data_IF_356067114191
#
_entry.id   IF_356067114191
#
_cell.length_a   1.000
_cell.length_b   1.000
_cell.length_c   1.000
_cell.angle_alpha   90.00
_cell.angle_beta   90.00
_cell.angle_gamma   90.00
#
_symmetry.space_group_name_H-M   'P 1'
#
loop_
_entity.id
_entity.type
_entity.pdbx_description
1 polymer ?
#
# COMPACT_ATOMS: atom_id res chain seq x y z
N UNK A 1 -28.30 21.75 11.18
CA UNK A 1 -27.28 21.01 12.07
C UNK A 1 -27.16 22.54 13.11
N UNK A 2 -27.05 22.02 14.61
CA UNK A 2 -26.86 23.04 15.52
C UNK A 2 -25.73 22.93 15.61
N UNK A 3 -25.02 24.20 15.92
CA UNK A 3 -23.79 24.70 16.17
C UNK A 3 -23.77 26.19 17.46
N UNK A 4 -22.56 25.40 18.53
CA UNK A 4 -22.44 26.29 19.88
C UNK A 4 -21.36 27.49 18.93
N UNK A 5 -21.72 28.86 19.32
CA UNK A 5 -20.73 29.42 19.01
C UNK A 5 -19.85 29.41 20.42
N UNK A 6 -18.56 29.07 20.29
CA UNK A 6 -17.66 29.32 21.51
C UNK A 6 -16.98 30.94 21.93
N UNK A 7 -16.49 31.60 20.51
CA UNK A 7 -16.29 32.59 20.87
C UNK A 7 -17.71 33.90 20.80
N UNK A 8 -17.30 35.16 21.26
CA UNK A 8 -18.11 36.42 21.41
C UNK A 8 -19.37 36.03 22.64
N UNK A 9 -20.70 35.90 22.07
CA UNK A 9 -22.40 35.81 23.00
C UNK A 9 -22.22 34.33 22.64
N UNK A 10 -21.86 33.24 23.52
CA UNK A 10 -22.35 32.05 23.42
C UNK A 10 -23.13 32.11 23.20
N UNK A 11 -23.75 31.07 22.36
CA UNK A 11 -25.08 30.95 22.05
C UNK A 11 -25.37 29.84 20.95
N UNK A 12 -26.56 28.97 20.87
CA UNK A 12 -26.71 28.01 20.25
C UNK A 12 -27.55 28.54 18.91
N UNK A 13 -26.90 27.95 17.59
CA UNK A 13 -27.91 28.36 16.53
C UNK A 13 -27.91 27.44 15.40
N UNK A 14 -29.29 27.03 15.01
CA UNK A 14 -29.57 26.38 14.03
C UNK A 14 -29.45 26.10 12.51
N UNK A 15 -29.03 26.55 12.23
CA UNK A 15 -28.74 26.67 10.39
C UNK A 15 -28.96 25.28 9.83
N UNK A 16 -29.41 25.71 8.39
CA UNK A 16 -29.74 24.93 7.19
C UNK A 16 -28.26 24.66 6.66
N UNK A 17 -28.00 23.02 6.39
CA UNK A 17 -27.10 22.74 5.31
C UNK A 17 -27.10 22.67 4.03
N UNK A 18 -26.45 23.55 3.15
CA UNK A 18 -26.77 23.82 1.70
C UNK A 18 -26.00 23.18 1.01
N UNK A 19 -24.76 22.55 1.35
CA UNK A 19 -24.26 21.60 0.56
C UNK A 19 -23.32 21.20 1.39
N UNK A 20 -22.62 19.55 1.26
CA UNK A 20 -21.62 18.43 1.05
C UNK A 20 -20.55 18.91 0.56
N UNK A 21 -19.31 18.78 1.08
CA UNK A 21 -17.93 18.71 0.69
C UNK A 21 -17.18 17.61 1.27
N UNK A 22 -16.53 16.51 0.50
CA UNK A 22 -15.55 15.48 0.90
C UNK A 22 -14.30 16.07 1.48
N UNK A 23 -14.19 15.96 2.83
CA UNK A 23 -12.74 16.43 3.27
C UNK A 23 -11.99 15.33 4.16
N UNK A 24 -11.00 15.40 4.14
CA UNK A 24 -10.33 13.78 4.43
C UNK A 24 -9.93 14.19 5.95
N UNK A 25 -10.12 15.48 6.17
CA UNK A 25 -9.69 15.78 7.69
C UNK A 25 -10.81 16.34 8.95
N UNK A 26 -11.33 15.43 9.37
CA UNK A 26 -12.03 15.56 10.57
C UNK A 26 -13.86 16.11 10.72
N UNK A 27 -14.21 16.56 11.08
CA UNK A 27 -15.52 17.48 10.76
C UNK A 27 -15.51 19.46 10.59
N UNK A 28 -15.42 19.62 9.28
CA UNK A 28 -15.48 21.20 9.31
C UNK A 28 -16.58 21.55 8.75
N UNK A 29 -16.99 23.05 8.76
CA UNK A 29 -18.37 23.64 8.39
C UNK A 29 -17.68 25.01 7.50
N UNK A 30 -18.11 24.92 6.56
CA UNK A 30 -17.77 26.20 5.63
C UNK A 30 -18.90 27.51 5.44
N UNK A 31 -19.05 28.34 5.78
CA UNK A 31 -20.15 29.53 5.47
C UNK A 31 -19.65 30.69 4.81
N UNK A 32 -20.01 31.84 3.84
CA UNK A 32 -19.68 33.30 3.68
C UNK A 32 -19.02 34.07 4.27
N UNK A 33 -18.21 34.21 3.92
CA UNK A 33 -17.44 35.35 4.88
C UNK A 33 -18.33 36.44 5.74
N UNK A 34 -19.02 37.25 4.77
CA UNK A 34 -20.55 38.12 4.99
C UNK A 34 -21.71 37.29 5.77
N UNK A 35 -22.01 36.23 5.87
CA UNK A 35 -23.07 35.69 6.48
C UNK A 35 -22.08 35.01 8.02
N UNK A 36 -21.23 34.95 7.91
CA UNK A 36 -20.70 34.42 9.40
C UNK A 36 -20.74 35.81 10.04
N UNK A 37 -19.72 36.54 9.22
CA UNK A 37 -19.68 38.28 9.69
C UNK A 37 -21.19 38.56 10.56
N UNK A 38 -22.23 38.68 9.50
CA UNK A 38 -24.05 39.19 10.26
C UNK A 38 -24.38 38.02 11.52
N UNK A 39 -23.76 36.19 11.22
CA UNK A 39 -24.24 35.73 12.50
C UNK A 39 -23.20 35.90 13.54
N UNK A 40 -22.35 36.59 13.65
CA UNK A 40 -21.32 36.90 14.98
C UNK A 40 -21.61 38.44 15.24
N UNK A 41 -22.60 39.21 14.85
CA UNK A 41 -22.71 40.67 14.96
C UNK A 41 -21.41 41.46 15.38
N UNK A 42 -20.22 40.91 14.41
CA UNK A 42 -18.89 41.68 14.39
C UNK A 42 -18.34 42.33 13.68
N UNK A 43 -17.76 43.16 13.68
CA UNK A 43 -17.02 43.57 12.42
C UNK A 43 -16.16 42.59 11.61
N UNK A 44 -16.13 42.56 10.21
CA UNK A 44 -15.46 41.33 9.74
C UNK A 44 -13.99 41.49 9.88
N UNK A 45 -13.27 40.70 10.35
CA UNK A 45 -11.95 40.41 10.89
C UNK A 45 -11.40 39.42 9.98
N UNK A 46 -10.50 39.24 9.08
CA UNK A 46 -9.96 38.28 8.16
C UNK A 46 -8.28 37.97 9.07
N UNK A 47 -8.40 36.50 9.02
CA UNK A 47 -7.31 36.20 10.12
C UNK A 47 -6.07 35.30 9.03
N UNK A 48 -6.52 34.52 7.65
CA UNK A 48 -5.81 34.48 6.73
C UNK A 48 -6.74 34.83 5.47
N UNK A 49 -5.44 34.75 4.40
CA UNK A 49 -5.79 34.98 3.04
C UNK A 49 -5.68 33.90 2.12
N UNK A 50 -5.56 33.27 1.03
CA UNK A 50 -5.02 31.92 0.56
C UNK A 50 -5.26 33.16 -0.59
N UNK A 51 -4.03 32.94 -1.43
CA UNK A 51 -3.82 33.54 -2.75
C UNK A 51 -3.27 32.51 -3.50
N UNK A 52 -3.50 32.23 -4.89
CA UNK A 52 -2.84 31.20 -5.83
C UNK A 52 -2.17 32.18 -6.28
N UNK A 53 -1.08 31.99 -6.58
CA UNK A 53 -0.14 33.03 -7.49
C UNK A 53 1.21 31.89 -8.47
N UNK A 54 1.05 32.75 -9.46
CA UNK A 54 1.74 32.62 -10.71
C UNK A 54 3.29 31.85 -10.20
N UNK A 55 4.26 31.09 -11.01
CA UNK A 55 5.10 30.58 -10.37
C UNK A 55 6.20 31.45 -10.53
N UNK A 56 6.22 32.58 -11.52
CA UNK A 56 7.27 33.14 -12.13
C UNK A 56 7.15 34.36 -11.00
N UNK A 57 6.02 34.87 -10.73
CA UNK A 57 6.07 35.67 -9.63
C UNK A 57 6.09 35.97 -8.59
N UNK A 58 6.76 34.49 -7.52
CA UNK A 58 6.56 34.41 -6.24
C UNK A 58 7.56 34.89 -5.76
N UNK A 59 8.75 35.14 -6.17
CA UNK A 59 9.95 35.92 -5.50
C UNK A 59 9.85 37.47 -5.13
N UNK A 60 9.32 37.68 -6.18
CA UNK A 60 8.50 39.29 -6.18
C UNK A 60 7.09 39.88 -5.23
N UNK A 61 6.32 38.80 -5.12
CA UNK A 61 5.04 38.56 -4.34
C UNK A 61 5.79 38.67 -2.71
N UNK A 62 6.62 38.25 -2.35
CA UNK A 62 7.36 37.10 -1.14
C UNK A 62 8.06 38.70 -0.91
N UNK A 63 8.94 39.74 -1.65
CA UNK A 63 9.88 40.74 -1.33
C UNK A 63 8.61 42.08 -0.82
N UNK A 64 7.48 41.74 -1.82
CA UNK A 64 6.43 42.89 -1.60
C UNK A 64 6.17 42.76 -0.25
N UNK A 65 5.35 41.59 0.37
CA UNK A 65 4.97 41.27 1.12
C UNK A 65 5.80 41.53 2.49
N UNK A 66 7.41 40.87 2.46
CA UNK A 66 8.17 41.25 3.26
C UNK A 66 7.85 42.67 4.01
N UNK A 67 7.72 43.42 2.92
CA UNK A 67 7.83 45.13 3.25
C UNK A 67 6.49 45.48 4.36
N UNK A 68 5.37 44.94 4.25
CA UNK A 68 3.90 45.06 4.73
C UNK A 68 4.10 45.00 6.27
N UNK A 69 4.08 46.33 7.19
CA UNK A 69 3.86 45.89 8.36
C UNK A 69 2.87 45.06 8.91
N UNK A 70 2.05 45.06 8.60
CA UNK A 70 0.00 44.27 8.69
C UNK A 70 0.50 43.09 8.53
N UNK A 71 1.69 42.21 7.68
CA UNK A 71 1.64 40.99 8.21
C UNK A 71 2.09 40.66 8.70
N UNK A 72 1.94 39.65 9.79
CA UNK A 72 2.45 38.95 10.61
C UNK A 72 3.60 37.82 10.38
N UNK A 73 3.11 36.99 9.02
CA UNK A 73 3.72 35.90 8.89
C UNK A 73 2.67 35.22 7.35
N UNK A 74 4.22 34.67 6.58
CA UNK A 74 3.68 33.93 5.19
C UNK A 74 3.82 32.84 5.60
N UNK A 75 2.64 31.67 5.10
CA UNK A 75 3.17 30.38 5.71
C UNK A 75 2.87 30.19 3.67
N UNK A 76 3.98 29.55 3.15
CA UNK A 76 4.15 28.83 2.36
C UNK A 76 3.01 27.70 2.15
N UNK A 77 1.96 27.51 2.02
CA UNK A 77 1.22 26.27 2.16
C UNK A 77 1.80 24.82 0.97
N UNK A 78 2.46 25.35 -0.22
CA UNK A 78 2.80 24.19 -0.80
C UNK A 78 3.94 24.38 0.00
N UNK A 79 5.00 24.81 0.50
CA UNK A 79 6.41 23.92 0.81
C UNK A 79 6.08 23.17 1.95
N UNK A 80 5.26 23.21 2.98
CA UNK A 80 4.70 22.67 3.90
C UNK A 80 4.10 21.61 3.61
N UNK A 81 3.16 21.58 2.55
CA UNK A 81 2.58 20.52 1.54
C UNK A 81 3.65 19.39 0.80
N UNK A 82 5.07 20.29 0.27
CA UNK A 82 5.80 19.21 -0.34
C UNK A 82 6.52 18.80 1.14
N UNK A 83 7.06 19.18 1.98
CA UNK A 83 7.84 18.55 3.18
C UNK A 83 6.83 17.22 3.32
N UNK A 84 5.71 17.64 3.68
CA UNK A 84 4.46 16.39 4.38
C UNK A 84 4.30 15.42 3.46
N UNK A 85 4.30 15.59 2.07
CA UNK A 85 3.98 14.83 1.22
C UNK A 85 5.71 13.93 0.65
N UNK A 86 6.57 14.58 1.47
CA UNK A 86 7.96 13.78 1.44
C UNK A 86 7.93 12.98 2.54
N UNK A 87 7.57 13.72 3.55
CA UNK A 87 7.63 12.90 4.79
C UNK A 87 6.84 11.59 4.81
N UNK A 88 5.91 11.72 4.43
CA UNK A 88 4.69 10.66 4.39
C UNK A 88 5.28 9.81 3.56
N UNK A 89 5.99 10.14 2.27
CA UNK A 89 6.48 9.26 1.53
C UNK A 89 7.60 7.90 1.84
N UNK A 90 8.15 8.86 2.49
CA UNK A 90 9.58 8.27 3.22
C UNK A 90 9.20 7.08 3.93
N UNK A 91 8.12 7.68 4.49
CA UNK A 91 7.56 6.67 6.02
C UNK A 91 6.84 5.42 5.33
N UNK A 92 6.14 5.53 4.55
CA UNK A 92 5.17 4.61 3.87
C UNK A 92 5.67 3.78 2.52
N UNK A 93 7.01 4.76 1.68
CA UNK A 93 7.75 3.59 1.07
C UNK A 93 8.90 2.95 1.51
N UNK A 94 9.07 3.54 2.84
CA UNK A 94 10.42 2.63 3.49
C UNK A 94 9.75 1.59 4.71
N UNK A 95 8.45 1.61 5.12
CA UNK A 95 7.78 0.57 5.55
C UNK A 95 6.93 -0.78 4.46
N UNK A 96 6.40 -0.12 3.53
CA UNK A 96 6.14 -1.04 2.08
C UNK A 96 7.25 -2.03 1.58
N UNK A 97 8.62 -1.57 1.67
CA UNK A 97 9.71 -2.35 1.36
C UNK A 97 10.06 -3.36 2.14
N UNK A 98 10.34 -3.05 3.89
CA UNK A 98 10.25 -3.76 4.45
C UNK A 98 9.23 -4.54 4.29
N UNK A 99 8.04 -4.39 4.33
CA UNK A 99 6.88 -5.54 4.42
C UNK A 99 6.86 -6.41 2.82
N UNK A 100 7.55 -5.66 2.20
CA UNK A 100 7.28 -6.55 0.73
C UNK A 100 8.92 -7.40 1.10
N UNK A 101 9.86 -7.50 1.94
CA UNK A 101 10.93 -7.65 1.64
C UNK A 101 10.51 -9.38 2.47
N UNK A 102 9.93 -9.02 4.16
CA UNK A 102 9.48 -9.83 4.58
C UNK A 102 8.32 -10.93 4.33
N UNK A 103 7.77 -10.33 3.46
CA UNK A 103 6.54 -11.03 2.39
C UNK A 103 7.28 -11.94 1.06
N UNK A 104 8.51 -11.15 0.49
CA UNK A 104 9.26 -12.51 -0.19
C UNK A 104 10.00 -13.62 0.32
N UNK A 105 10.55 -13.00 1.55
CA UNK A 105 11.16 -13.94 2.66
C UNK A 105 9.92 -15.56 3.11
N UNK A 106 8.92 -14.84 3.34
CA UNK A 106 8.21 -15.91 3.57
C UNK A 106 7.63 -16.81 2.42
N UNK A 107 7.22 -15.92 1.27
CA UNK A 107 6.89 -16.79 0.08
C UNK A 107 7.48 -17.82 -0.27
N UNK A 108 9.26 -17.51 -0.07
CA UNK A 108 9.92 -17.97 -0.31
C UNK A 108 10.46 -19.49 0.25
N UNK A 109 9.97 -19.04 1.44
CA UNK A 109 10.19 -20.15 2.62
C UNK A 109 9.07 -21.23 2.36
N UNK A 110 7.65 -20.94 1.91
CA UNK A 110 6.78 -22.07 1.83
C UNK A 110 6.50 -22.18 0.70
N UNK A 111 7.27 -21.73 -0.72
CA UNK A 111 7.45 -22.37 -1.93
C UNK A 111 8.82 -23.51 -1.49
N UNK A 112 9.39 -23.16 -0.98
CA UNK A 112 10.39 -24.24 -1.14
C UNK A 112 10.22 -25.07 -0.77
N UNK A 113 9.20 -25.53 0.90
CA UNK A 113 9.22 -25.82 2.27
C UNK A 113 8.23 -26.85 0.93
N UNK A 114 7.17 -26.47 0.23
CA UNK A 114 6.22 -27.16 -0.63
C UNK A 114 6.93 -28.04 -1.41
N UNK A 115 7.67 -27.54 -2.44
CA UNK A 115 8.56 -27.89 -3.37
C UNK A 115 9.44 -29.65 -2.76
N UNK A 116 9.78 -29.17 -1.94
CA UNK A 116 10.64 -30.45 -1.27
C UNK A 116 10.05 -31.28 -0.51
N UNK A 117 8.81 -31.01 0.03
CA UNK A 117 7.56 -31.81 0.20
C UNK A 117 7.46 -33.05 -0.64
N UNK A 118 6.57 -32.48 -2.05
CA UNK A 118 6.50 -32.79 -3.03
C UNK A 118 7.46 -33.87 -4.18
N UNK A 119 8.78 -32.84 -3.37
CA UNK A 119 9.69 -34.48 -3.85
C UNK A 119 9.80 -35.80 -3.57
N UNK A 120 9.95 -35.35 -2.14
CA UNK A 120 10.24 -36.46 -1.24
C UNK A 120 9.29 -37.26 -1.26
N UNK A 121 7.56 -37.14 -1.22
CA UNK A 121 6.53 -37.89 -1.59
C UNK A 121 6.76 -38.30 -2.72
N UNK A 122 7.40 -37.73 -3.96
CA UNK A 122 7.31 -38.35 -5.47
C UNK A 122 8.47 -39.07 -5.52
N UNK A 123 9.47 -39.12 -4.66
CA UNK A 123 10.76 -39.86 -4.90
C UNK A 123 10.40 -41.23 -5.24
N UNK A 124 9.33 -42.00 -4.97
CA UNK A 124 9.44 -43.35 -5.15
C UNK A 124 8.84 -43.80 -6.64
N UNK A 125 7.91 -42.65 -7.28
CA UNK A 125 7.21 -42.77 -8.61
C UNK A 125 7.98 -41.89 -9.21
N UNK A 126 8.91 -40.87 -9.01
CA UNK A 126 10.09 -40.88 -10.05
C UNK A 126 11.88 -41.92 -9.78
N UNK A 127 11.67 -42.60 -8.97
CA UNK A 127 12.03 -44.13 -9.50
C UNK A 127 11.88 -44.60 -10.78
N UNK A 128 10.36 -45.66 -10.55
CA UNK A 128 9.59 -45.90 -11.16
C UNK A 128 9.47 -45.62 -12.89
N UNK A 129 9.55 -44.43 -12.70
CA UNK A 129 9.13 -43.62 -13.72
C UNK A 129 10.83 -43.64 -14.59
N UNK A 130 11.87 -43.89 -13.74
CA UNK A 130 13.29 -44.06 -14.04
C UNK A 130 13.23 -45.66 -14.60
N UNK A 131 13.16 -46.59 -14.29
CA UNK A 131 12.77 -47.96 -14.52
C UNK A 131 12.14 -48.09 -15.81
N UNK A 132 11.41 -46.79 -16.04
CA UNK A 132 10.27 -46.70 -17.39
C UNK A 132 11.39 -46.07 -18.49
N UNK A 133 12.44 -45.45 -18.39
CA UNK A 133 13.30 -44.95 -18.97
C UNK A 133 13.26 -43.46 -19.22
N UNK A 134 12.69 -42.80 -18.36
CA UNK A 134 12.87 -41.52 -18.26
C UNK A 134 14.10 -40.71 -18.00
N UNK A 135 14.51 -39.82 -19.10
CA UNK A 135 15.43 -39.06 -18.11
C UNK A 135 15.43 -37.69 -16.96
N UNK A 136 16.29 -37.63 -16.04
CA UNK A 136 16.15 -36.75 -14.61
C UNK A 136 15.99 -35.18 -15.29
N UNK A 137 15.93 -34.93 -16.54
CA UNK A 137 15.13 -34.01 -17.53
C UNK A 137 13.65 -33.82 -17.10
N UNK A 138 12.89 -34.69 -17.82
CA UNK A 138 11.13 -34.87 -18.01
C UNK A 138 11.06 -35.07 -16.27
N UNK A 139 11.56 -35.60 -15.56
CA UNK A 139 10.63 -35.88 -14.19
C UNK A 139 10.97 -34.42 -13.68
N UNK A 140 11.81 -33.36 -13.54
CA UNK A 140 12.01 -32.19 -13.50
C UNK A 140 11.05 -31.08 -14.06
N UNK A 141 10.56 -31.67 -15.14
CA UNK A 141 10.26 -30.79 -15.99
C UNK A 141 8.51 -30.94 -15.30
N UNK A 142 8.41 -31.86 -15.19
CA UNK A 142 6.83 -32.38 -14.47
C UNK A 142 6.99 -31.62 -13.27
N UNK A 143 7.58 -32.22 -12.46
CA UNK A 143 7.28 -31.18 -11.22
C UNK A 143 7.26 -29.73 -11.08
N UNK A 144 8.24 -29.46 -12.17
CA UNK A 144 8.36 -27.43 -12.18
C UNK A 144 7.20 -27.16 -13.34
N UNK A 145 6.52 -28.16 -13.72
CA UNK A 145 5.11 -27.54 -14.34
C UNK A 145 3.92 -27.64 -13.20
N UNK A 146 3.78 -28.78 -12.64
CA UNK A 146 3.05 -28.67 -11.15
C UNK A 146 3.09 -27.53 -10.32
N UNK A 147 4.46 -27.26 -10.03
CA UNK A 147 4.47 -25.84 -9.20
C UNK A 147 4.35 -24.33 -10.01
N UNK A 148 4.27 -24.33 -11.01
CA UNK A 148 3.92 -23.09 -12.22
C UNK A 148 2.49 -22.81 -12.10
N UNK A 149 1.61 -24.40 -12.68
CA UNK A 149 0.18 -24.48 -12.18
C UNK A 149 -0.65 -24.06 -10.87
N UNK A 150 0.02 -24.36 -10.24
CA UNK A 150 -0.30 -24.31 -8.72
C UNK A 150 -0.03 -22.62 -8.22
N UNK A 151 1.02 -22.31 -8.47
CA UNK A 151 1.20 -20.73 -8.28
C UNK A 151 0.56 -19.68 -9.33
N UNK A 152 0.40 -20.29 -10.24
CA UNK A 152 -0.57 -19.15 -10.88
C UNK A 152 -2.06 -19.45 -10.78
N UNK A 153 -2.69 -20.55 -10.32
CA UNK A 153 -3.71 -21.08 -9.71
C UNK A 153 -3.94 -19.95 -7.91
N UNK A 154 -3.20 -20.02 -7.38
CA UNK A 154 -2.73 -19.60 -6.01
C UNK A 154 -2.97 -17.87 -6.30
N UNK A 155 -2.69 -17.19 -7.61
CA UNK A 155 -2.97 -15.58 -7.84
C UNK A 155 -4.25 -15.21 -7.33
N UNK A 156 -5.42 -15.24 -8.27
CA UNK A 156 -6.33 -15.11 -8.13
C UNK A 156 -7.27 -15.02 -6.64
N UNK A 157 -7.21 -16.11 -6.00
CA UNK A 157 -7.67 -16.53 -4.60
C UNK A 157 -6.70 -15.38 -3.55
N UNK A 158 -5.40 -15.40 -3.79
CA UNK A 158 -4.30 -14.73 -3.13
C UNK A 158 -4.65 -13.27 -3.47
N UNK A 159 -5.23 -12.68 -4.34
CA UNK A 159 -5.35 -11.05 -4.97
C UNK A 159 -6.62 -10.66 -4.03
N UNK A 160 -8.06 -11.81 -4.45
CA UNK A 160 -8.96 -11.49 -2.94
C UNK A 160 -8.80 -11.79 -1.76
N UNK A 161 -8.19 -12.29 -1.11
CA UNK A 161 -7.71 -12.36 -0.04
C UNK A 161 -7.20 -11.14 0.43
N UNK A 162 -6.16 -10.50 -0.38
CA UNK A 162 -5.06 -9.51 -0.08
C UNK A 162 -6.61 -8.57 -0.20
N UNK A 163 -7.03 -7.80 -1.31
CA UNK A 163 -7.88 -6.59 -0.83
C UNK A 163 -8.77 -7.11 -0.35
N UNK A 164 -9.73 -8.35 0.22
CA UNK A 164 -10.56 -8.18 1.23
C UNK A 164 -9.68 -7.88 2.94
N UNK A 165 -8.67 -8.01 2.82
CA UNK A 165 -7.84 -7.62 4.06
C UNK A 165 -7.41 -6.08 4.08
N UNK A 166 -6.91 -5.47 3.03
CA UNK A 166 -6.83 -4.03 2.86
C UNK A 166 -8.23 -3.57 3.23
N UNK A 167 -9.32 -4.07 2.34
CA UNK A 167 -10.75 -3.21 2.60
C UNK A 167 -11.11 -3.06 4.32
N UNK A 168 -11.18 -4.01 4.55
CA UNK A 168 -11.34 -4.51 6.16
C UNK A 168 -10.35 -3.95 7.09
N UNK A 169 -9.07 -3.73 6.61
CA UNK A 169 -8.45 -2.58 7.55
C UNK A 169 -8.37 -0.88 7.66
N UNK A 170 -8.61 -0.69 6.19
CA UNK A 170 -9.30 0.63 5.45
C UNK A 170 -10.66 1.07 6.70
N UNK A 171 -11.76 -0.13 6.21
CA UNK A 171 -13.42 0.41 7.20
C UNK A 171 -12.98 0.37 8.46
N UNK A 172 -12.43 -0.51 9.33
CA UNK A 172 -11.50 -0.32 10.63
C UNK A 172 -10.83 0.69 11.22
N UNK A 173 -9.94 0.73 10.67
CA UNK A 173 -9.03 1.99 10.78
C UNK A 173 -9.10 3.18 10.52
N UNK A 174 -10.29 3.08 9.59
CA UNK A 174 -10.92 4.65 9.37
C UNK A 174 -11.67 5.18 10.68
N UNK A 175 -11.04 4.80 11.83
CA UNK A 175 -11.50 6.37 12.67
C UNK A 175 -11.67 7.79 12.58
N UNK A 176 -12.20 8.36 13.62
CA UNK A 176 -12.50 9.96 13.99
C UNK A 176 -11.52 10.81 12.86
N UNK A 177 -10.17 10.65 12.95
CA UNK A 177 -9.23 11.24 12.54
C UNK A 177 -8.30 11.30 10.66
N UNK A 178 -8.54 10.05 10.08
CA UNK A 178 -8.77 10.07 9.03
C UNK A 178 -9.54 9.20 8.21
N UNK A 179 -10.26 9.98 7.11
CA UNK A 179 -11.11 8.78 5.77
C UNK A 179 -10.36 8.82 4.70
N UNK A 180 -8.80 7.58 4.63
CA UNK A 180 -8.38 7.82 3.22
C UNK A 180 -9.48 6.46 2.67
N UNK A 181 -9.33 6.93 1.42
CA UNK A 181 -10.15 6.16 -0.08
C UNK A 181 -8.83 5.08 0.05
N UNK A 182 -9.30 3.54 -0.23
CA UNK A 182 -8.43 2.45 -0.43
C UNK A 182 -8.61 3.14 -2.03
N UNK A 183 -7.40 2.90 -2.56
CA UNK A 183 -7.25 2.63 -3.88
C UNK A 183 -5.81 1.83 -4.12
N UNK A 184 -6.60 0.70 -4.70
CA UNK A 184 -5.33 -0.14 -5.55
C UNK A 184 -5.59 -0.13 -6.78
N UNK A 185 -4.10 0.22 -7.08
CA UNK A 185 -3.90 0.34 -8.46
C UNK A 185 -3.60 -1.30 -9.36
N UNK A 186 -3.35 -1.33 -10.17
CA UNK A 186 -3.39 -2.17 -11.07
C UNK A 186 -1.73 -2.73 -10.99
N UNK A 187 -0.69 -1.86 -10.99
CA UNK A 187 0.63 -2.17 -10.92
C UNK A 187 0.78 -2.77 -9.18
N UNK A 188 0.52 -2.73 -8.29
CA UNK A 188 0.39 -3.39 -7.01
C UNK A 188 0.13 -5.18 -7.18
N UNK A 189 -0.89 -5.36 -8.09
CA UNK A 189 -1.34 -6.72 -8.51
C UNK A 189 -0.02 -7.29 -9.14
N UNK A 190 0.19 -6.70 -10.22
CA UNK A 190 2.00 -7.09 -11.01
C UNK A 190 3.23 -7.33 -9.78
N UNK A 191 3.19 -6.09 -9.11
CA UNK A 191 4.24 -6.58 -8.55
C UNK A 191 3.99 -7.64 -7.60
N UNK A 192 2.85 -7.91 -7.05
CA UNK A 192 2.53 -8.57 -5.47
C UNK A 192 2.72 -10.40 -6.32
N UNK A 193 2.34 -10.30 -7.86
CA UNK A 193 3.05 -11.61 -8.59
C UNK A 193 3.95 -11.63 -9.31
N UNK A 194 4.49 -10.78 -9.77
CA UNK A 194 5.82 -11.03 -9.60
C UNK A 194 6.82 -11.28 -8.85
N UNK A 195 6.25 -10.71 -7.87
CA UNK A 195 7.19 -11.36 -6.37
C UNK A 195 7.00 -12.87 -6.29
N UNK A 196 6.15 -13.51 -5.98
CA UNK A 196 5.04 -14.53 -5.79
C UNK A 196 5.88 -15.51 -7.06
N UNK A 197 6.01 -15.68 -8.71
CA UNK A 197 6.58 -16.08 -9.65
C UNK A 197 7.80 -15.94 -8.98
N UNK A 198 8.27 -14.86 -8.70
CA UNK A 198 9.69 -14.59 -8.89
C UNK A 198 10.67 -15.33 -7.70
N UNK A 199 9.89 -15.61 -6.29
CA UNK A 199 10.12 -16.69 -5.38
C UNK A 199 10.11 -18.17 -5.56
N UNK A 200 8.84 -18.47 -6.25
CA UNK A 200 8.82 -19.97 -7.35
C UNK A 200 9.95 -20.21 -8.15
N UNK A 201 10.26 -19.56 -8.61
CA UNK A 201 11.02 -19.67 -9.63
C UNK A 201 12.33 -20.00 -9.23
N UNK A 202 12.89 -18.87 -8.12
CA UNK A 202 14.24 -19.27 -7.35
C UNK A 202 14.27 -20.79 -6.46
N UNK A 203 13.16 -20.65 -6.00
CA UNK A 203 13.01 -22.42 -4.97
C UNK A 203 12.94 -23.27 -6.32
N UNK A 204 12.24 -23.74 -7.28
CA UNK A 204 12.58 -24.35 -8.47
C UNK A 204 13.73 -24.59 -8.69
N UNK A 205 14.31 -23.36 -9.21
CA UNK A 205 16.27 -23.31 -9.16
C UNK A 205 16.95 -24.05 -8.03
N UNK A 206 16.48 -24.02 -7.15
CA UNK A 206 17.41 -24.66 -5.93
C UNK A 206 16.77 -26.38 -5.89
N UNK A 207 15.83 -26.83 -6.26
CA UNK A 207 15.00 -27.79 -6.12
C UNK A 207 15.87 -28.71 -7.04
N UNK A 208 15.75 -28.12 -8.51
CA UNK A 208 16.63 -28.33 -9.56
C UNK A 208 18.08 -28.64 -9.05
N UNK A 209 18.66 -27.61 -8.83
CA UNK A 209 20.43 -28.03 -8.23
C UNK A 209 20.38 -28.95 -7.17
N UNK A 210 19.19 -29.78 -6.35
CA UNK A 210 19.63 -30.19 -5.46
C UNK A 210 19.30 -32.30 -5.64
N UNK A 211 18.40 -31.94 -6.82
CA UNK A 211 17.70 -33.33 -7.85
C UNK A 211 19.44 -33.71 -8.33
N UNK A 212 19.75 -32.54 -9.24
CA UNK A 212 21.36 -32.75 -10.16
C UNK A 212 22.54 -33.18 -9.29
N UNK A 213 22.25 -33.27 -7.93
CA UNK A 213 23.30 -33.32 -7.04
C UNK A 213 22.99 -34.43 -6.20
N UNK A 214 21.93 -34.75 -6.13
CA UNK A 214 21.15 -36.27 -5.29
C UNK A 214 21.50 -37.46 -6.35
N UNK A 215 23.08 -38.16 -6.08
CA UNK A 215 23.24 -39.25 -7.27
C UNK A 215 22.06 -40.39 -6.82
N UNK A 216 21.20 -40.62 -7.54
CA UNK A 216 20.02 -41.71 -7.22
C UNK A 216 20.14 -42.75 -7.19
N UNK A 217 21.94 -43.28 -7.64
CA UNK A 217 22.56 -44.55 -7.01
C UNK A 217 22.59 -44.66 -5.58
N UNK A 218 22.83 -44.07 -5.10
CA UNK A 218 22.92 -44.41 -3.60
C UNK A 218 21.38 -44.33 -2.52
N UNK A 219 20.43 -44.07 -2.65
CA UNK A 219 19.04 -44.46 -2.47
C UNK A 219 18.81 -45.68 -2.88
N UNK A 220 19.43 -46.44 -3.56
CA UNK A 220 19.35 -47.51 -3.76
C UNK A 220 20.04 -48.76 -2.63
N UNK A 221 21.26 -47.84 -2.32
CA UNK A 221 22.29 -48.36 -1.26
C UNK A 221 22.12 -48.20 0.26
N UNK A 222 21.41 -47.86 0.42
CA UNK A 222 21.08 -47.17 2.34
C UNK A 222 19.85 -48.10 2.59
N UNK A 223 19.41 -49.22 2.50
CA UNK A 223 18.79 -50.40 2.96
C UNK A 223 19.08 -51.54 3.07
N UNK A 224 20.31 -52.09 3.79
CA UNK A 224 20.32 -53.18 4.63
C UNK A 224 20.03 -52.33 5.98
#
# INVERSE_FOLDING_TARGET
>A
VEIDLLEGRRRTVSLPVTALVEDYFGIQGMMHFDALARLMREAPAVNSVSVSLDANERDRFYDAIKSMPTVSGVALQRVSLANFRDALAVLVTTMANIYIGLAAVIAFGVVYNSARISLSERARELASLRVLGFTRGEVLRILLLELAVLTLLAQPPGWAIGYGLAWTLQTKMAGELMRTRLVVEHSTYVLASAMVIAAALFSALVVRRRINQLDLVTVLKTRD
#
